data_IF_750804855411
#
_entry.id   IF_750804855411
#
_cell.length_a   1.000
_cell.length_b   1.000
_cell.length_c   1.000
_cell.angle_alpha   90.00
_cell.angle_beta   90.00
_cell.angle_gamma   90.00
#
_symmetry.space_group_name_H-M   'P 1'
#
loop_
_entity.id
_entity.type
_entity.pdbx_description
1 polymer ?
#
# COMPACT_ATOMS: atom_id res chain seq x y z
N UNK A 1 -7.45 2.88 4.21
CA UNK A 1 -7.33 4.30 4.83
C UNK A 1 -5.68 4.80 4.51
N UNK A 2 -4.88 4.55 4.05
CA UNK A 2 -3.41 5.61 3.29
C UNK A 2 -4.26 5.98 2.10
N UNK A 3 -4.85 6.06 1.05
CA UNK A 3 -5.22 6.95 0.07
C UNK A 3 -6.25 7.45 0.62
N UNK A 4 -7.11 7.86 1.69
CA UNK A 4 -7.78 8.82 2.30
C UNK A 4 -7.25 9.91 3.06
N UNK A 5 -6.34 9.39 3.83
CA UNK A 5 -5.61 10.16 4.52
C UNK A 5 -4.27 10.69 3.44
N UNK A 6 -4.15 10.55 2.42
CA UNK A 6 -2.99 11.42 1.72
C UNK A 6 -4.37 12.51 0.73
N UNK A 7 -4.92 12.10 0.40
CA UNK A 7 -5.93 13.00 -0.39
C UNK A 7 -5.93 14.27 1.00
N UNK A 8 -6.28 13.81 1.93
CA UNK A 8 -6.82 14.69 3.44
C UNK A 8 -5.30 15.93 3.30
N UNK A 9 -4.11 14.69 3.48
CA UNK A 9 -2.46 15.99 3.10
C UNK A 9 -2.73 16.76 2.13
N UNK A 10 -2.79 16.18 1.00
CA UNK A 10 -3.14 16.84 -0.39
C UNK A 10 -4.19 18.29 0.04
N UNK A 11 -5.17 18.16 0.06
CA UNK A 11 -6.14 19.57 0.58
C UNK A 11 -5.53 20.13 1.72
N UNK A 12 -4.98 19.76 2.92
CA UNK A 12 -4.51 20.68 3.92
C UNK A 12 -4.39 22.22 3.50
N UNK A 13 -5.01 23.03 4.63
CA UNK A 13 -4.43 24.26 4.73
C UNK A 13 -3.62 24.56 5.66
N UNK A 14 -3.42 24.25 6.95
CA UNK A 14 -2.37 24.55 7.70
C UNK A 14 -1.43 23.37 8.06
N UNK A 15 -0.39 23.72 8.70
CA UNK A 15 0.85 22.77 9.00
C UNK A 15 -0.29 21.84 10.25
N UNK A 16 -0.26 22.26 11.10
CA UNK A 16 -0.67 21.28 12.11
C UNK A 16 -2.26 20.35 11.70
N UNK A 17 -2.91 20.62 10.14
CA UNK A 17 -3.47 19.80 9.52
C UNK A 17 -3.21 18.58 8.65
N UNK A 18 -2.29 18.91 8.50
CA UNK A 18 -0.82 18.42 7.57
C UNK A 18 -0.05 17.53 8.45
N UNK A 19 0.26 17.77 9.55
CA UNK A 19 0.62 17.02 10.20
C UNK A 19 -0.07 15.74 11.18
N UNK A 20 -1.25 16.33 11.67
CA UNK A 20 -2.41 15.05 11.92
C UNK A 20 -2.74 14.02 10.86
N UNK A 21 -2.89 14.62 9.67
CA UNK A 21 -3.02 13.47 8.26
C UNK A 21 -2.25 12.78 8.44
N UNK A 22 -0.57 13.61 8.38
CA UNK A 22 0.12 12.54 7.68
C UNK A 22 1.08 11.66 8.87
N UNK A 23 0.21 11.72 10.32
CA UNK A 23 0.82 10.75 10.94
C UNK A 23 -0.42 9.60 11.12
N UNK A 24 -1.49 10.13 10.37
CA UNK A 24 -2.84 8.99 10.48
C UNK A 24 -2.29 8.30 9.17
N UNK A 25 -1.88 8.99 7.92
CA UNK A 25 -1.45 8.38 6.74
C UNK A 25 -0.34 7.16 7.21
N UNK A 26 0.52 7.42 8.38
CA UNK A 26 1.62 6.17 8.84
C UNK A 26 1.11 5.22 9.44
N UNK A 27 0.02 5.52 10.37
CA UNK A 27 -0.72 4.55 10.78
C UNK A 27 -1.37 3.07 9.39
N UNK A 28 -1.76 3.97 8.12
CA UNK A 28 -2.69 3.32 7.14
C UNK A 28 -1.54 2.67 6.61
N UNK A 29 -0.41 2.80 6.51
CA UNK A 29 0.69 1.75 5.95
C UNK A 29 1.35 0.96 7.19
N UNK A 30 0.87 0.49 8.27
CA UNK A 30 1.56 -0.46 8.89
C UNK A 30 1.04 -1.60 8.53
N UNK A 31 -0.26 -1.74 7.74
CA UNK A 31 -1.01 -2.90 7.00
C UNK A 31 -0.02 -3.60 6.31
N UNK A 32 1.56 -2.76 5.76
CA UNK A 32 2.59 -3.77 4.82
C UNK A 32 2.72 -4.92 5.40
N UNK A 33 2.83 -5.01 6.81
CA UNK A 33 3.51 -6.07 7.93
C UNK A 33 2.49 -7.34 7.89
N UNK A 34 1.48 -7.33 7.20
CA UNK A 34 0.90 -8.32 7.16
C UNK A 34 1.16 -9.29 6.01
N UNK A 35 1.49 -8.31 4.90
CA UNK A 35 2.13 -9.31 3.67
C UNK A 35 3.03 -10.34 4.04
N UNK A 36 4.24 -10.36 4.91
CA UNK A 36 4.77 -11.70 5.34
C UNK A 36 4.00 -12.70 5.99
N UNK A 37 2.76 -12.80 6.37
CA UNK A 37 2.16 -13.42 7.24
C UNK A 37 1.46 -14.10 6.15
N UNK A 38 0.95 -13.29 5.09
CA UNK A 38 -0.31 -13.98 4.11
C UNK A 38 0.96 -14.20 2.99
N UNK A 39 1.99 -14.21 2.93
CA UNK A 39 2.73 -15.18 1.90
C UNK A 39 3.33 -16.66 2.73
N UNK A 40 3.26 -16.55 4.18
CA UNK A 40 3.09 -17.51 5.21
C UNK A 40 1.77 -18.64 5.37
N UNK A 41 1.27 -18.19 4.81
CA UNK A 41 -0.03 -18.86 4.81
C UNK A 41 -0.48 -19.35 3.16
N UNK A 42 0.21 -19.01 2.38
CA UNK A 42 -0.26 -19.36 1.10
C UNK A 42 0.77 -20.26 0.74
N UNK A 43 1.83 -20.34 0.98
CA UNK A 43 3.23 -20.52 -0.12
C UNK A 43 4.13 -21.78 1.07
N UNK A 44 4.66 -22.62 0.38
CA UNK A 44 5.33 -23.90 0.90
C UNK A 44 6.91 -23.05 1.22
N UNK A 45 7.03 -23.84 2.19
CA UNK A 45 8.44 -23.36 3.15
C UNK A 45 9.81 -22.78 1.51
N UNK A 46 9.71 -23.81 0.50
CA UNK A 46 10.78 -23.22 -0.48
C UNK A 46 10.24 -22.43 -1.44
N UNK A 47 9.35 -22.28 -1.63
CA UNK A 47 8.71 -21.29 -2.46
C UNK A 47 8.92 -19.71 -2.02
N UNK A 48 8.50 -19.62 -0.30
CA UNK A 48 8.05 -18.31 0.40
C UNK A 48 9.76 -17.31 0.20
N UNK A 49 10.70 -17.96 -0.05
CA UNK A 49 11.77 -17.05 -0.13
C UNK A 49 12.03 -16.62 -1.52
N UNK A 50 11.60 -16.95 -2.32
CA UNK A 50 11.52 -16.37 -3.57
C UNK A 50 10.44 -15.38 -4.04
N UNK A 51 9.46 -15.40 -3.63
CA UNK A 51 7.81 -15.05 -3.57
C UNK A 51 8.30 -13.44 -2.85
N UNK A 52 8.52 -13.68 -1.38
CA UNK A 52 9.41 -12.84 -0.55
C UNK A 52 10.10 -11.61 -1.47
N UNK A 53 11.09 -12.27 -1.69
CA UNK A 53 11.97 -11.61 -2.60
C UNK A 53 11.00 -10.65 -3.63
N UNK A 54 10.11 -11.18 -4.75
CA UNK A 54 9.50 -10.63 -5.70
C UNK A 54 8.80 -8.94 -5.03
N UNK A 55 8.08 -9.53 -3.74
CA UNK A 55 7.45 -8.44 -3.04
C UNK A 55 8.07 -7.26 -2.42
N UNK A 56 9.46 -7.59 -1.87
CA UNK A 56 10.33 -6.34 -1.80
C UNK A 56 11.29 -5.58 -2.78
N UNK A 57 11.22 -6.74 -4.05
CA UNK A 57 11.84 -5.27 -5.30
C UNK A 57 11.06 -4.07 -5.32
N UNK A 58 9.73 -4.18 -5.15
CA UNK A 58 9.56 -2.82 -5.67
C UNK A 58 9.64 -1.90 -4.75
N UNK A 59 9.68 -2.67 -2.70
CA UNK A 59 9.66 -1.34 -2.19
C UNK A 59 11.43 -0.82 -2.01
N UNK A 60 12.39 -1.51 -2.61
CA UNK A 60 13.64 -1.20 -3.17
C UNK A 60 13.92 -0.47 -3.61
N UNK A 61 13.70 -0.67 -5.23
CA UNK A 61 13.27 0.31 -6.31
C UNK A 61 12.58 1.28 -6.12
N UNK A 62 11.38 1.30 -5.24
CA UNK A 62 10.78 2.59 -4.96
C UNK A 62 11.23 4.08 -4.17
N UNK A 63 12.55 3.18 -2.97
CA UNK A 63 13.22 4.53 -2.98
C UNK A 63 13.90 4.80 -3.03
N UNK A 64 14.70 4.36 -4.03
CA UNK A 64 15.53 5.21 -5.51
C UNK A 64 14.61 6.11 -6.49
N UNK A 65 13.66 6.02 -6.44
CA UNK A 65 13.24 6.18 -7.85
C UNK A 65 12.02 7.47 -7.36
N UNK A 66 11.32 6.94 -6.08
CA UNK A 66 10.65 8.12 -5.42
C UNK A 66 11.21 9.63 -5.34
N UNK A 67 12.48 9.72 -4.65
CA UNK A 67 13.16 10.95 -4.68
C UNK A 67 12.77 12.16 -6.34
N UNK A 68 13.72 10.82 -6.96
CA UNK A 68 13.40 11.79 -8.44
C UNK A 68 12.48 12.38 -8.69
N UNK A 69 11.16 11.11 -8.74
CA UNK A 69 9.90 11.81 -9.17
C UNK A 69 8.83 12.58 -8.39
N UNK A 70 9.53 12.37 -7.05
CA UNK A 70 8.90 13.36 -6.40
C UNK A 70 9.63 15.14 -6.08
N UNK A 71 10.62 15.07 -6.02
CA UNK A 71 11.80 16.43 -6.75
C UNK A 71 11.13 16.74 -7.97
N UNK A 72 11.23 16.14 -8.81
CA UNK A 72 10.59 16.99 -10.23
C UNK A 72 9.31 17.42 -10.42
N UNK A 73 8.12 16.86 -9.44
CA UNK A 73 6.69 17.19 -9.14
C UNK A 73 6.69 18.51 -8.81
N UNK A 74 7.34 18.29 -7.40
CA UNK A 74 7.27 19.30 -6.12
C UNK A 74 7.79 20.86 -6.61
N UNK A 75 8.73 20.31 -7.69
CA UNK A 75 9.84 21.90 -8.60
C UNK A 75 8.36 22.22 -9.59
N UNK A 76 7.96 21.16 -10.33
CA UNK A 76 7.00 21.73 -11.43
C UNK A 76 5.47 22.19 -11.04
N UNK A 77 4.70 21.57 -10.12
CA UNK A 77 3.06 21.27 -10.06
C UNK A 77 3.13 21.93 -8.44
N UNK A 78 4.01 21.84 -7.22
CA UNK A 78 3.90 21.78 -5.97
C UNK A 78 4.00 20.70 -4.91
N UNK A 79 4.29 20.93 -3.91
CA UNK A 79 4.87 19.77 -3.49
C UNK A 79 3.58 18.89 -2.84
N UNK A 80 2.33 19.63 -3.22
CA UNK A 80 0.82 19.04 -2.93
C UNK A 80 0.91 18.03 -3.64
N UNK A 81 1.01 17.95 -5.46
CA UNK A 81 0.70 17.07 -6.02
C UNK A 81 1.61 15.33 -5.63
N UNK A 82 2.07 15.71 -4.61
CA UNK A 82 3.00 14.38 -4.24
C UNK A 82 2.46 13.83 -3.61
N UNK A 83 1.27 14.45 -2.99
CA UNK A 83 0.21 13.56 -2.13
C UNK A 83 -1.06 12.92 -3.24
N UNK A 84 -1.67 13.81 -4.33
CA UNK A 84 -2.24 13.50 -4.76
C UNK A 84 -2.03 12.75 -6.09
N UNK A 85 -0.19 12.34 -6.60
CA UNK A 85 0.13 11.55 -7.35
C UNK A 85 -0.03 9.56 -6.40
N UNK A 86 0.27 10.07 -4.78
CA UNK A 86 0.55 8.51 -4.46
C UNK A 86 -0.53 8.10 -3.69
N UNK A 87 -1.95 8.95 -3.76
CA UNK A 87 -3.57 8.84 -3.80
C UNK A 87 -3.87 7.97 -5.17
N UNK A 88 -3.75 8.61 -6.04
CA UNK A 88 -3.95 8.30 -7.26
C UNK A 88 -3.39 6.36 -7.91
N UNK A 89 -2.18 6.62 -7.62
CA UNK A 89 -1.52 5.28 -8.03
C UNK A 89 -1.60 4.27 -6.87
N UNK A 90 -1.83 4.54 -5.50
CA UNK A 90 -2.29 3.90 -4.33
C UNK A 90 -3.51 3.14 -4.94
N UNK A 91 -4.87 4.22 -4.96
CA UNK A 91 -6.30 4.31 -5.25
C UNK A 91 -5.96 3.28 -6.73
N UNK A 92 -5.47 2.98 -8.01
CA UNK A 92 -5.54 1.71 -8.99
C UNK A 92 -5.18 0.35 -8.39
N UNK A 93 -4.09 0.68 -7.65
CA UNK A 93 -3.22 -0.71 -7.01
C UNK A 93 -4.63 -1.37 -5.88
N UNK A 94 -4.73 -0.75 -5.32
CA UNK A 94 -5.83 -1.11 -4.45
C UNK A 94 -7.57 -1.93 -5.12
N UNK A 95 -7.51 -0.89 -6.08
CA UNK A 95 -8.88 -1.23 -6.94
C UNK A 95 -8.49 -2.41 -7.86
N UNK A 96 -7.06 -2.32 -8.43
CA UNK A 96 -6.84 -3.65 -9.04
C UNK A 96 -6.66 -5.33 -7.59
N UNK A 97 -6.17 -5.33 -6.73
CA UNK A 97 -6.33 -5.72 -5.64
C UNK A 97 -7.88 -6.44 -5.94
N UNK A 98 -8.77 -5.37 -5.06
CA UNK A 98 -10.10 -5.59 -5.04
C UNK A 98 -10.95 -6.08 -5.35
N UNK A 99 -10.58 -6.11 -7.29
CA UNK A 99 -11.61 -6.76 -8.94
C UNK A 99 -10.42 -8.23 -8.68
N UNK A 100 -9.28 -7.77 -9.14
CA UNK A 100 -8.50 -9.40 -9.62
C UNK A 100 -8.18 -10.05 -8.50
N UNK A 101 -7.85 -9.45 -6.76
CA UNK A 101 -7.28 -10.61 -5.95
C UNK A 101 -9.16 -11.00 -5.70
N UNK A 102 -8.87 -12.62 -5.91
CA UNK A 102 -10.23 -13.14 -5.21
C UNK A 102 -9.59 -14.00 -4.36
N UNK A 103 -10.60 -13.77 -2.75
CA UNK A 103 -10.14 -13.55 -1.48
C UNK A 103 -9.42 -15.54 -1.67
N UNK A 104 -8.40 -15.60 -0.94
CA UNK A 104 -7.56 -16.77 -0.57
C UNK A 104 -8.22 -17.67 0.72
N UNK A 105 -8.95 -17.02 1.26
CA UNK A 105 -9.32 -17.45 2.65
C UNK A 105 -9.70 -19.01 2.86
N UNK A 106 -8.41 -19.91 2.68
CA UNK A 106 -8.78 -21.39 3.11
C UNK A 106 -9.93 -21.22 4.09
N UNK A 107 -9.47 -20.76 5.40
CA UNK A 107 -10.55 -21.09 6.31
C UNK A 107 -11.42 -21.07 6.60
N UNK A 108 -12.27 -20.49 5.48
CA UNK A 108 -13.57 -20.10 4.63
C UNK A 108 -14.08 -21.26 4.09
N UNK A 109 -13.03 -22.09 2.90
CA UNK A 109 -13.62 -22.56 2.51
C UNK A 109 -13.52 -23.83 3.51
N UNK A 110 -12.95 -24.51 4.20
CA UNK A 110 -12.92 -25.35 5.14
C UNK A 110 -14.20 -25.19 5.96
N UNK A 111 -14.46 -24.09 6.34
CA UNK A 111 -15.30 -24.35 7.29
C UNK A 111 -16.58 -24.58 6.72
N UNK A 112 -16.49 -24.05 5.53
CA UNK A 112 -17.81 -24.09 4.69
C UNK A 112 -17.60 -25.48 4.28
N UNK A 113 -17.14 -26.31 4.17
CA UNK A 113 -16.82 -27.96 4.00
C UNK A 113 -16.72 -28.82 5.14
N UNK A 114 -16.77 -28.17 5.93
CA UNK A 114 -17.01 -28.68 7.72
C UNK A 114 -18.46 -28.26 7.58
N UNK A 115 -19.06 -28.01 7.24
CA UNK A 115 -20.87 -27.78 7.69
C UNK A 115 -21.79 -28.72 6.24
N UNK A 116 -21.12 -28.71 5.17
CA UNK A 116 -21.40 -29.91 4.88
C UNK A 116 -21.14 -31.28 5.51
#
# INVERSE_FOLDING_TARGET
MFIIFSLACAISSNINMLLAFRFLNGMGVAAISLNSSVVGDMFSQEERVGVLALINIPALTGLAVAPIISGYISQALSWRWVFWLSAIVGGICEAGFVFIFREPYKVRILKKAAQR
#
